data_IF_491640244916
#
_entry.id   IF_491640244916
#
_cell.length_a   1.000
_cell.length_b   1.000
_cell.length_c   1.000
_cell.angle_alpha   90.00
_cell.angle_beta   90.00
_cell.angle_gamma   90.00
#
_symmetry.space_group_name_H-M   'P 1'
#
loop_
_entity.id
_entity.type
_entity.pdbx_description
1 polymer ?
#
# COMPACT_ATOMS: atom_id res chain seq x y z
N UNK A 1 3.40 1.63 33.88
CA UNK A 1 2.52 2.62 34.76
C UNK A 1 2.90 3.47 35.29
N UNK A 2 2.67 4.80 34.18
CA UNK A 2 2.72 5.97 34.50
C UNK A 2 2.04 6.36 35.64
N UNK A 3 2.58 7.00 37.01
CA UNK A 3 2.19 7.04 38.20
C UNK A 3 0.93 8.59 38.31
N UNK A 4 -0.32 8.54 38.69
CA UNK A 4 -1.03 9.36 38.42
C UNK A 4 -0.66 10.78 38.97
N UNK A 5 0.09 10.31 39.81
CA UNK A 5 1.25 11.49 40.95
C UNK A 5 2.13 12.34 39.90
N UNK A 6 2.47 11.68 39.22
CA UNK A 6 3.35 12.41 37.63
C UNK A 6 2.65 13.08 36.40
N UNK A 7 1.44 12.52 36.11
CA UNK A 7 0.65 13.19 35.54
C UNK A 7 0.02 14.40 36.31
N UNK A 8 -0.18 14.40 37.34
CA UNK A 8 -0.95 15.84 38.47
C UNK A 8 0.26 16.70 38.39
N UNK A 9 1.59 16.13 38.60
CA UNK A 9 2.26 17.23 39.32
C UNK A 9 3.01 17.95 37.42
N UNK A 10 2.74 17.10 36.54
CA UNK A 10 3.41 18.04 35.20
C UNK A 10 2.48 18.55 35.16
N UNK A 11 1.01 18.56 35.29
CA UNK A 11 -0.03 19.04 34.80
C UNK A 11 -0.13 20.88 35.74
N UNK A 12 0.43 20.43 36.82
CA UNK A 12 0.41 21.60 37.71
C UNK A 12 1.76 22.58 36.93
N UNK A 13 2.73 21.95 37.20
CA UNK A 13 3.67 22.81 36.53
C UNK A 13 3.62 23.29 35.57
N UNK A 14 2.73 22.63 34.17
CA UNK A 14 2.53 23.31 33.19
C UNK A 14 1.40 24.59 33.31
N UNK A 15 0.69 24.87 34.39
CA UNK A 15 -0.31 25.72 34.66
C UNK A 15 0.65 26.73 35.35
N UNK A 16 1.31 26.48 35.73
CA UNK A 16 1.97 27.33 36.41
C UNK A 16 2.68 28.42 35.50
N UNK A 17 3.37 28.13 34.88
CA UNK A 17 4.58 28.00 33.53
C UNK A 17 4.28 29.12 32.99
N UNK A 18 2.62 28.58 32.74
CA UNK A 18 1.76 29.17 31.60
C UNK A 18 1.35 30.55 32.08
N UNK A 19 0.97 30.68 33.32
CA UNK A 19 0.42 32.07 33.86
C UNK A 19 1.43 33.03 34.33
N UNK A 20 2.66 32.93 34.25
CA UNK A 20 3.60 33.73 35.12
C UNK A 20 4.61 34.51 33.33
N UNK A 21 3.88 33.33 31.92
CA UNK A 21 4.24 33.94 31.06
C UNK A 21 3.76 35.27 30.15
N UNK A 22 2.25 35.24 30.62
CA UNK A 22 1.38 35.87 30.46
C UNK A 22 2.06 37.25 31.47
N UNK A 23 2.98 37.45 31.72
CA UNK A 23 3.59 38.61 32.17
C UNK A 23 4.40 39.28 31.75
N UNK A 24 5.32 38.76 30.99
CA UNK A 24 6.50 38.71 30.15
C UNK A 24 6.71 38.24 28.14
N UNK A 25 6.44 39.57 27.68
CA UNK A 25 5.90 39.51 26.39
C UNK A 25 6.81 38.48 25.58
N UNK A 26 8.31 37.96 26.12
CA UNK A 26 9.31 37.10 25.07
C UNK A 26 8.91 35.67 25.83
N UNK A 27 8.62 35.57 27.02
CA UNK A 27 8.05 34.10 27.58
C UNK A 27 6.53 34.07 26.89
N UNK A 28 6.09 34.99 26.83
CA UNK A 28 4.60 34.51 26.06
C UNK A 28 4.73 34.21 24.43
N UNK A 29 6.09 34.50 23.86
CA UNK A 29 5.68 34.63 22.47
C UNK A 29 6.86 33.49 22.56
N UNK A 30 7.62 32.86 23.26
CA UNK A 30 8.48 31.14 23.47
C UNK A 30 7.04 30.11 23.66
N UNK A 31 6.18 30.36 24.58
CA UNK A 31 5.48 29.84 24.71
C UNK A 31 4.20 29.27 23.83
N UNK A 32 3.53 30.40 23.26
CA UNK A 32 3.29 30.63 22.11
C UNK A 32 3.43 29.71 20.92
N UNK A 33 4.67 29.62 20.66
CA UNK A 33 5.52 29.16 19.40
C UNK A 33 5.69 27.78 19.62
N UNK A 34 6.09 26.85 20.90
CA UNK A 34 6.21 25.94 21.55
C UNK A 34 4.83 25.32 21.35
N UNK A 35 3.48 25.91 21.84
CA UNK A 35 2.19 25.00 21.98
C UNK A 35 1.88 24.74 20.42
N UNK A 36 2.38 25.90 19.69
CA UNK A 36 1.76 26.02 17.93
C UNK A 36 2.72 25.06 17.03
N UNK A 37 4.23 24.99 17.17
CA UNK A 37 4.93 23.49 17.07
C UNK A 37 4.26 22.29 17.40
N UNK A 38 3.50 22.22 18.94
CA UNK A 38 3.43 20.61 19.24
C UNK A 38 2.11 20.68 18.58
N UNK A 39 1.17 21.23 18.39
CA UNK A 39 -0.01 21.10 17.25
C UNK A 39 0.30 21.00 16.24
N UNK A 40 1.18 21.45 15.52
CA UNK A 40 1.59 21.04 13.90
C UNK A 40 1.62 19.41 14.03
N UNK A 41 2.93 19.47 15.13
CA UNK A 41 3.65 17.84 15.01
C UNK A 41 2.26 16.96 15.47
N UNK A 42 1.23 16.99 16.22
CA UNK A 42 0.36 15.94 16.45
C UNK A 42 -0.51 16.11 15.16
N UNK A 43 -1.16 16.82 14.77
CA UNK A 43 -1.73 17.35 13.54
C UNK A 43 -0.66 16.10 12.68
N UNK A 44 0.02 16.84 12.34
CA UNK A 44 1.41 16.01 11.03
C UNK A 44 0.88 14.27 11.73
N UNK A 45 1.27 13.78 12.74
CA UNK A 45 1.25 12.14 13.17
C UNK A 45 -0.23 11.59 12.87
N UNK A 46 -1.28 12.48 13.02
CA UNK A 46 -2.68 11.91 12.48
C UNK A 46 -2.62 12.10 11.05
N UNK A 47 -2.05 12.88 10.75
CA UNK A 47 -1.91 12.84 9.06
C UNK A 47 -1.38 11.66 8.74
N UNK A 48 -0.46 11.59 9.41
CA UNK A 48 0.48 10.23 8.51
C UNK A 48 -0.45 8.73 9.03
N UNK A 49 -0.97 9.06 10.27
CA UNK A 49 -1.60 7.36 10.73
C UNK A 49 -2.74 7.78 9.61
N UNK A 50 -3.94 8.61 9.24
CA UNK A 50 -4.76 8.78 8.58
C UNK A 50 -4.46 7.97 6.80
N UNK A 51 -3.37 8.68 6.62
CA UNK A 51 -2.81 8.38 5.26
C UNK A 51 -2.23 7.03 4.88
N UNK A 52 -1.67 6.31 6.05
CA UNK A 52 -1.38 4.97 6.15
C UNK A 52 -2.65 3.98 6.32
N UNK A 53 -3.67 4.25 6.88
CA UNK A 53 -5.00 3.97 6.97
C UNK A 53 -5.34 3.84 5.74
N UNK A 54 -5.54 5.32 5.05
CA UNK A 54 -6.50 5.06 3.62
C UNK A 54 -5.63 4.31 2.75
N UNK A 55 -4.42 3.99 3.11
CA UNK A 55 -3.85 3.29 1.55
C UNK A 55 -3.74 2.07 1.84
N UNK A 56 -4.00 1.10 3.38
CA UNK A 56 -4.21 0.00 3.54
C UNK A 56 -5.76 -0.25 2.91
N UNK A 57 -6.81 0.56 3.52
CA UNK A 57 -8.22 -0.08 2.95
C UNK A 57 -7.92 0.14 1.57
N UNK A 58 -7.22 1.15 0.81
CA UNK A 58 -7.07 0.65 -1.32
C UNK A 58 -6.81 -0.27 -1.04
N UNK A 59 -5.60 -0.95 -0.68
CA UNK A 59 -5.15 -2.37 -1.09
C UNK A 59 -6.02 -3.04 -0.44
N UNK A 60 -6.69 -3.34 0.40
CA UNK A 60 -7.65 -4.45 0.94
C UNK A 60 -8.75 -4.04 0.43
N UNK A 61 -9.47 -3.82 -0.66
CA UNK A 61 -10.02 -3.35 -1.63
C UNK A 61 -10.11 -3.60 -2.58
N UNK A 62 -8.98 -3.44 -3.31
CA UNK A 62 -8.18 -3.67 -4.67
C UNK A 62 -8.20 -5.57 -4.17
N UNK A 63 -7.51 -5.73 -3.34
CA UNK A 63 -6.87 -7.09 -3.14
C UNK A 63 -8.77 -8.01 -3.26
N UNK A 64 -9.58 -7.66 -2.63
CA UNK A 64 -10.95 -8.31 -2.43
C UNK A 64 -11.66 -7.90 -3.39
N UNK A 65 -11.88 -7.08 -4.52
CA UNK A 65 -11.92 -6.68 -5.56
C UNK A 65 -11.35 -8.01 -6.77
N UNK A 66 -10.23 -8.36 -6.67
CA UNK A 66 -9.25 -9.50 -7.65
C UNK A 66 -10.18 -10.56 -7.29
N UNK A 67 -10.22 -10.91 -5.65
CA UNK A 67 -10.34 -12.09 -5.39
C UNK A 67 -12.43 -12.09 -5.73
N UNK A 68 -12.66 -11.55 -5.35
CA UNK A 68 -14.39 -11.58 -5.74
C UNK A 68 -14.59 -11.59 -7.48
N UNK A 69 -14.03 -10.90 -8.24
CA UNK A 69 -14.20 -11.23 -10.18
C UNK A 69 -14.03 -12.69 -10.36
N UNK A 70 -12.31 -13.23 -9.39
CA UNK A 70 -11.76 -14.40 -9.91
C UNK A 70 -13.07 -15.61 -9.54
N UNK A 71 -13.60 -15.63 -8.58
CA UNK A 71 -14.16 -16.21 -7.82
C UNK A 71 -15.65 -16.06 -8.86
N UNK A 72 -16.23 -15.33 -9.10
CA UNK A 72 -17.57 -15.15 -9.96
C UNK A 72 -16.82 -15.61 -11.20
N UNK A 73 -16.00 -15.62 -11.52
CA UNK A 73 -15.73 -16.00 -13.09
C UNK A 73 -15.52 -17.36 -13.13
N UNK A 74 -14.35 -17.84 -11.71
CA UNK A 74 -14.64 -19.63 -11.37
C UNK A 74 -15.98 -20.16 -11.51
N UNK A 75 -17.26 -19.24 -11.04
CA UNK A 75 -18.32 -20.13 -11.15
C UNK A 75 -19.80 -20.01 -12.27
N UNK A 76 -19.57 -18.81 -13.13
CA UNK A 76 -19.60 -18.55 -14.28
C UNK A 76 -18.94 -19.56 -15.45
N UNK A 77 -17.66 -19.85 -15.09
CA UNK A 77 -17.19 -20.62 -16.26
C UNK A 77 -17.50 -21.74 -15.47
N UNK A 78 -17.89 -22.44 -14.58
CA UNK A 78 -18.15 -23.65 -13.99
C UNK A 78 -16.70 -24.43 -13.98
N UNK A 79 -15.70 -23.58 -13.52
CA UNK A 79 -13.94 -24.50 -13.96
C UNK A 79 -13.19 -23.29 -12.74
N UNK A 80 -12.59 -24.04 -11.67
CA UNK A 80 -11.77 -23.38 -11.11
C UNK A 80 -10.53 -22.98 -11.68
N UNK A 81 -10.27 -23.41 -12.41
CA UNK A 81 -9.02 -23.14 -13.13
C UNK A 81 -9.40 -21.97 -14.35
N UNK A 82 -10.44 -21.88 -14.48
CA UNK A 82 -10.64 -20.08 -14.82
C UNK A 82 -10.73 -19.26 -14.40
N UNK A 83 -11.27 -19.10 -12.88
CA UNK A 83 -11.02 -18.29 -11.97
C UNK A 83 -9.69 -18.11 -11.24
N UNK A 84 -9.15 -18.97 -11.51
CA UNK A 84 -7.55 -18.71 -11.24
C UNK A 84 -6.77 -17.93 -12.43
N UNK A 85 -6.98 -18.57 -13.34
CA UNK A 85 -6.34 -17.91 -14.19
C UNK A 85 -6.47 -16.25 -14.19
N UNK A 86 -7.96 -15.91 -14.37
CA UNK A 86 -8.60 -14.37 -14.44
C UNK A 86 -7.74 -13.25 -13.21
N UNK A 87 -7.30 -14.46 -11.99
CA UNK A 87 -6.78 -13.80 -10.82
C UNK A 87 -5.31 -13.40 -11.16
N UNK A 88 -4.49 -14.46 -11.63
CA UNK A 88 -3.00 -14.89 -12.11
C UNK A 88 -3.04 -13.46 -13.07
N UNK A 89 -4.17 -13.03 -13.93
CA UNK A 89 -3.55 -12.02 -14.87
C UNK A 89 -4.38 -10.32 -14.37
N UNK A 90 -5.29 -10.80 -13.56
CA UNK A 90 -5.47 -9.48 -12.57
C UNK A 90 -4.39 -8.69 -11.92
N UNK A 91 -3.84 -9.68 -10.73
CA UNK A 91 -2.88 -9.15 -10.40
C UNK A 91 -1.63 -8.66 -11.22
N UNK A 92 -1.19 -9.73 -12.06
CA UNK A 92 -0.23 -9.30 -13.12
C UNK A 92 -0.49 -8.40 -13.28
N UNK A 93 -1.46 -7.15 -14.15
CA UNK A 93 -1.91 -6.23 -15.07
C UNK A 93 -1.07 -5.54 -13.97
N UNK A 94 -2.22 -5.23 -12.58
CA UNK A 94 -2.19 -4.76 -11.45
C UNK A 94 -0.74 -4.18 -11.38
N UNK A 95 0.33 -4.95 -11.19
CA UNK A 95 1.67 -4.69 -10.19
C UNK A 95 2.56 -4.42 -11.57
N UNK A 96 2.10 -4.96 -12.72
CA UNK A 96 3.29 -4.59 -13.78
C UNK A 96 2.86 -2.89 -14.26
N UNK A 97 1.64 -2.58 -14.19
CA UNK A 97 0.87 -1.24 -14.47
C UNK A 97 1.84 -0.44 -13.41
N UNK A 98 1.70 -0.44 -12.07
CA UNK A 98 2.39 0.46 -11.32
C UNK A 98 3.89 0.25 -11.71
N UNK A 99 4.60 -0.84 -11.69
CA UNK A 99 5.94 -0.72 -11.85
C UNK A 99 6.54 -0.23 -12.89
N UNK A 100 5.63 -0.36 -14.35
CA UNK A 100 6.05 0.27 -15.25
C UNK A 100 6.05 1.74 -15.01
N UNK A 101 4.96 2.43 -14.62
CA UNK A 101 4.57 3.71 -14.27
C UNK A 101 5.71 4.56 -13.63
N UNK A 102 6.13 3.85 -12.23
CA UNK A 102 7.23 4.13 -11.72
C UNK A 102 8.68 3.94 -13.03
N UNK A 103 8.74 3.34 -13.34
CA UNK A 103 9.79 3.30 -14.25
C UNK A 103 10.30 4.30 -15.16
N UNK A 104 9.03 4.47 -15.91
CA UNK A 104 8.70 5.41 -16.59
C UNK A 104 8.96 6.81 -16.05
N UNK A 105 8.51 7.03 -15.20
CA UNK A 105 9.06 8.34 -14.44
C UNK A 105 10.08 8.21 -13.82
N UNK A 106 10.72 7.38 -13.32
CA UNK A 106 12.36 7.44 -12.82
C UNK A 106 12.94 7.59 -13.90
N UNK A 107 13.04 7.19 -15.34
CA UNK A 107 13.28 7.39 -16.78
C UNK A 107 13.23 8.92 -17.18
N UNK A 108 11.99 8.86 -16.98
CA UNK A 108 11.75 10.46 -17.48
C UNK A 108 12.40 11.72 -16.38
N UNK A 109 12.69 11.47 -15.08
CA UNK A 109 13.49 12.96 -14.16
C UNK A 109 14.63 12.62 -14.35
N UNK A 110 15.23 11.60 -15.14
CA UNK A 110 17.01 11.54 -15.28
C UNK A 110 17.08 12.23 -16.70
N UNK A 111 16.64 12.01 -18.03
CA UNK A 111 16.86 12.33 -19.20
C UNK A 111 15.68 13.39 -19.77
N UNK A 112 14.66 13.54 -18.95
CA UNK A 112 13.87 14.31 -19.35
C UNK A 112 13.21 14.57 -20.64
N UNK A 113 12.80 12.80 -21.21
CA UNK A 113 12.64 12.57 -22.62
C UNK A 113 11.32 13.32 -22.95
N UNK A 114 10.28 12.90 -22.17
CA UNK A 114 9.18 13.57 -22.80
C UNK A 114 8.31 14.30 -21.67
N UNK A 115 7.29 15.11 -22.32
CA UNK A 115 6.41 15.62 -21.59
C UNK A 115 5.59 14.34 -20.42
N UNK A 116 5.43 15.01 -19.19
CA UNK A 116 5.21 14.10 -18.11
C UNK A 116 3.91 13.14 -18.23
N UNK A 117 2.82 14.00 -18.48
CA UNK A 117 1.28 12.91 -19.12
C UNK A 117 1.43 12.18 -20.06
N UNK A 118 2.60 12.22 -21.51
CA UNK A 118 3.16 11.38 -21.97
C UNK A 118 3.60 10.08 -21.78
N UNK A 119 4.23 9.82 -20.52
CA UNK A 119 5.25 9.64 -19.78
C UNK A 119 4.29 8.49 -19.06
N UNK A 120 3.37 8.78 -17.82
CA UNK A 120 2.21 8.38 -17.51
C UNK A 120 1.43 7.00 -18.37
N UNK A 121 0.95 8.16 -19.29
CA UNK A 121 0.51 7.44 -20.82
C UNK A 121 1.04 5.97 -21.35
N UNK A 122 2.47 6.54 -21.71
CA UNK A 122 3.20 5.40 -21.71
C UNK A 122 3.60 4.03 -21.11
N UNK A 123 3.34 4.60 -19.79
CA UNK A 123 3.87 3.69 -18.90
C UNK A 123 2.34 2.61 -18.48
N UNK A 124 1.00 3.10 -18.63
CA UNK A 124 0.22 2.46 -18.36
C UNK A 124 -0.39 1.48 -19.32
N UNK A 125 -0.05 2.09 -20.81
CA UNK A 125 0.59 0.90 -22.13
C UNK A 125 0.57 -0.06 -22.10
N UNK A 126 2.38 0.39 -21.58
CA UNK A 126 3.48 -0.57 -21.60
C UNK A 126 2.88 -1.86 -20.36
N UNK A 127 2.47 -1.44 -18.98
CA UNK A 127 2.16 -1.66 -17.77
C UNK A 127 0.90 -2.64 -18.31
N UNK A 128 -0.06 -2.23 -18.37
CA UNK A 128 -1.10 -3.67 -18.83
C UNK A 128 -0.49 -4.70 -20.38
N UNK A 129 0.13 -4.40 -21.02
CA UNK A 129 0.94 -5.23 -22.01
C UNK A 129 2.00 -6.35 -21.15
N UNK A 130 2.81 -5.53 -20.68
CA UNK A 130 3.65 -6.81 -19.69
C UNK A 130 2.87 -7.22 -18.87
N UNK A 131 1.86 -6.93 -18.05
CA UNK A 131 1.18 -7.27 -17.21
C UNK A 131 0.14 -8.61 -17.76
N UNK A 132 -0.08 -8.49 -18.77
CA UNK A 132 -1.00 -9.56 -19.36
C UNK A 132 -0.15 -10.95 -19.82
N UNK A 133 0.95 -10.76 -20.59
CA UNK A 133 1.83 -11.50 -21.11
C UNK A 133 2.45 -12.11 -19.98
N UNK A 134 2.96 -11.54 -18.88
CA UNK A 134 3.53 -12.42 -17.31
C UNK A 134 2.50 -12.95 -16.58
N UNK A 135 0.89 -12.59 -16.93
CA UNK A 135 0.20 -13.39 -15.75
C UNK A 135 -0.63 -14.79 -16.38
N UNK A 136 0.14 -14.89 -17.99
CA UNK A 136 -0.31 -15.84 -18.51
C UNK A 136 0.85 -17.07 -17.93
N UNK A 137 1.94 -16.40 -18.44
CA UNK A 137 3.22 -17.37 -18.38
C UNK A 137 3.20 -17.89 -16.87
N UNK A 138 2.83 -16.81 -15.82
CA UNK A 138 2.74 -17.44 -14.43
C UNK A 138 1.05 -18.34 -14.02
N UNK A 139 0.67 -18.16 -14.83
CA UNK A 139 -1.04 -19.22 -14.59
C UNK A 139 -0.15 -20.36 -15.55
N UNK A 140 0.57 -20.81 -16.68
CA UNK A 140 1.35 -22.07 -17.18
C UNK A 140 1.64 -22.58 -16.50
N UNK A 141 2.63 -21.64 -15.56
CA UNK A 141 3.64 -22.20 -15.03
C UNK A 141 3.58 -22.62 -13.67
N UNK A 142 1.76 -22.26 -12.73
CA UNK A 142 1.33 -22.71 -11.82
C UNK A 142 0.99 -24.04 -12.62
N UNK A 143 0.22 -24.02 -13.25
CA UNK A 143 -0.61 -25.10 -13.75
C UNK A 143 0.42 -26.68 -13.95
N UNK A 144 1.62 -26.32 -14.54
CA UNK A 144 2.73 -27.17 -14.74
C UNK A 144 3.47 -27.67 -13.53
N UNK A 145 3.40 -27.01 -12.21
CA UNK A 145 4.18 -27.12 -10.83
C UNK A 145 3.12 -28.23 -10.14
N UNK A 146 1.41 -27.71 -10.20
CA UNK A 146 0.67 -28.57 -10.29
C UNK A 146 0.61 -29.74 -10.07
N UNK A 147 0.59 -30.09 -12.10
CA UNK A 147 0.77 -31.34 -12.77
C UNK A 147 2.20 -31.84 -11.90
N UNK A 148 3.00 -31.24 -11.94
CA UNK A 148 3.84 -32.35 -11.49
C UNK A 148 3.80 -32.53 -9.99
N UNK A 149 3.53 -31.93 -9.33
CA UNK A 149 3.27 -32.41 -7.47
C UNK A 149 2.20 -33.32 -7.96
N UNK A 150 1.16 -33.67 -8.45
CA UNK A 150 0.29 -34.28 -8.80
C UNK A 150 1.49 -35.67 -9.00
N UNK A 151 1.86 -35.69 -10.22
CA UNK A 151 2.31 -36.58 -10.64
C UNK A 151 3.35 -37.40 -9.82
N UNK A 152 4.42 -36.58 -8.97
CA UNK A 152 5.14 -37.02 -7.88
C UNK A 152 4.81 -37.77 -6.90
N UNK A 153 2.76 -37.05 -6.11
CA UNK A 153 2.36 -37.89 -4.97
C UNK A 153 1.85 -39.18 -5.72
N UNK A 154 0.89 -39.09 -6.74
CA UNK A 154 0.55 -40.70 -7.47
C UNK A 154 1.52 -41.53 -7.53
N UNK A 155 2.81 -41.15 -7.89
CA UNK A 155 4.20 -42.01 -8.07
C UNK A 155 4.81 -42.75 -6.75
N UNK A 156 4.49 -42.17 -5.18
CA UNK A 156 4.58 -42.14 -4.22
C UNK A 156 3.45 -43.42 -3.48
N UNK A 157 2.41 -43.45 -3.90
CA UNK A 157 1.08 -44.09 -3.57
C UNK A 157 1.15 -45.27 -3.54
N UNK A 158 1.60 -45.31 -5.55
CA UNK A 158 1.83 -46.75 -6.03
C UNK A 158 3.00 -47.86 -5.67
N UNK A 159 3.70 -46.92 -5.05
CA UNK A 159 5.00 -47.94 -4.89
C UNK A 159 4.91 -48.20 -3.17
N UNK A 160 3.80 -48.10 -2.30
CA UNK A 160 3.90 -48.33 -0.98
C UNK A 160 2.36 -50.20 -1.79
#
# INVERSE_FOLDING_TARGET
MINLLTVLIHYLTTDFYLIDSFRNDDDFLAVMLVMGALVFFILGVIGIVLGLLFILIVIFLISAGIISTSVLVGLQQKSLSKGFKTFFISVSILGSTIASVILFLFINTIKNWWQTDTTIIAGLISGIASGWILGLIMFITCKKLVLFLKNKYANRIVRQ
#
